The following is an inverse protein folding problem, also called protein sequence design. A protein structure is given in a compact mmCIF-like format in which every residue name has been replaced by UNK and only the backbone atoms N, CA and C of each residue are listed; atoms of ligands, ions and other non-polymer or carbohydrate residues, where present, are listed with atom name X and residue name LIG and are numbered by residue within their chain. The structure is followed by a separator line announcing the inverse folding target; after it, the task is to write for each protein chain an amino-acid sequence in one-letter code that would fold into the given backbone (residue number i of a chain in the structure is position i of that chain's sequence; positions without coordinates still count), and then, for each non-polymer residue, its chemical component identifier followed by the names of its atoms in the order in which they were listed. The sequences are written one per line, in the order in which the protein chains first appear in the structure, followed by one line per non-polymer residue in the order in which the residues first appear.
data_IF_151673362508
#
_entry.id   IF_151673362508
#
_cell.length_a   1.000
_cell.length_b   1.000
_cell.length_c   1.000
_cell.angle_alpha   90.00
_cell.angle_beta   90.00
_cell.angle_gamma   90.00
#
_symmetry.space_group_name_H-M   'P 1'
#
loop_
_entity.id
_entity.type
_entity.pdbx_description
1 polymer ?
#
# COMPACT_ATOMS: atom_id res chain seq x y z
N UNK A 1 -30.07 55.56 -41.82
CA UNK A 1 -30.03 54.76 -40.75
C UNK A 1 -30.16 53.25 -40.28
N UNK A 2 -28.85 52.82 -40.34
CA UNK A 2 -28.81 51.00 -40.63
C UNK A 2 -27.66 50.86 -39.52
N UNK A 3 -27.47 50.71 -38.63
CA UNK A 3 -26.88 50.57 -37.34
C UNK A 3 -27.49 49.35 -36.91
N UNK A 4 -27.21 48.01 -37.22
CA UNK A 4 -27.41 47.22 -36.66
C UNK A 4 -27.49 45.73 -37.51
N UNK A 5 -25.90 45.24 -37.71
CA UNK A 5 -25.86 43.95 -37.84
C UNK A 5 -24.43 43.79 -38.44
N UNK A 6 -23.14 44.04 -37.43
CA UNK A 6 -21.79 43.19 -37.67
C UNK A 6 -21.24 43.23 -36.39
N UNK A 7 -22.26 42.72 -35.21
CA UNK A 7 -21.90 42.87 -33.80
C UNK A 7 -22.46 41.95 -33.27
N UNK A 8 -22.05 40.69 -33.69
CA UNK A 8 -22.41 39.12 -33.22
C UNK A 8 -21.63 37.57 -33.66
N UNK A 9 -20.67 37.87 -34.12
CA UNK A 9 -20.02 36.64 -34.58
C UNK A 9 -18.62 36.40 -33.95
N UNK A 10 -18.32 37.44 -33.23
CA UNK A 10 -17.41 37.25 -32.28
C UNK A 10 -17.27 36.43 -31.00
N UNK A 11 -18.72 35.52 -30.99
CA UNK A 11 -18.50 34.97 -29.55
C UNK A 11 -19.08 33.24 -29.92
N UNK A 12 -19.09 33.42 -31.25
CA UNK A 12 -19.01 31.53 -31.09
C UNK A 12 -17.62 30.82 -31.70
N UNK A 13 -16.44 31.42 -31.33
CA UNK A 13 -15.23 30.66 -31.12
C UNK A 13 -15.64 29.50 -29.79
N UNK A 14 -16.26 28.78 -29.83
CA UNK A 14 -16.23 27.79 -29.14
C UNK A 14 -15.07 27.06 -29.10
N UNK A 15 -13.92 27.07 -27.57
CA UNK A 15 -13.04 26.22 -27.69
C UNK A 15 -12.85 24.97 -28.43
N UNK A 16 -12.16 25.09 -29.38
CA UNK A 16 -11.69 23.77 -30.70
C UNK A 16 -11.03 23.06 -29.41
N UNK A 17 -11.65 22.67 -29.04
CA UNK A 17 -10.90 21.34 -28.12
C UNK A 17 -9.87 20.93 -28.72
N UNK A 18 -8.46 21.41 -27.91
CA UNK A 18 -7.51 20.84 -28.48
C UNK A 18 -6.97 20.07 -28.59
N UNK A 19 -6.71 19.36 -29.88
CA UNK A 19 -6.98 17.76 -30.42
C UNK A 19 -5.35 17.17 -29.69
N UNK A 20 -4.61 18.06 -29.35
CA UNK A 20 -3.73 17.40 -28.22
C UNK A 20 -3.70 16.83 -26.91
N UNK A 21 -5.39 17.67 -26.63
CA UNK A 21 -5.14 17.22 -25.08
C UNK A 21 -6.44 16.73 -25.21
N UNK A 22 -7.29 16.66 -25.77
CA UNK A 22 -7.97 15.42 -26.28
C UNK A 22 -7.58 13.94 -26.54
N UNK A 23 -6.44 13.95 -27.27
CA UNK A 23 -5.93 13.13 -27.34
C UNK A 23 -4.73 12.61 -26.09
N UNK A 24 -3.91 13.33 -25.46
CA UNK A 24 -3.18 13.21 -24.10
C UNK A 24 -3.99 12.57 -22.91
N UNK A 25 -5.70 13.09 -22.96
CA UNK A 25 -6.39 12.37 -22.30
C UNK A 25 -6.88 11.30 -22.47
N UNK A 26 -7.53 10.85 -23.79
CA UNK A 26 -7.62 9.63 -24.15
C UNK A 26 -6.49 8.48 -23.62
N UNK A 27 -5.12 8.30 -24.30
CA UNK A 27 -4.29 7.67 -23.85
C UNK A 27 -3.78 7.84 -22.38
N UNK A 28 -4.30 8.76 -21.27
CA UNK A 28 -4.08 8.75 -20.08
C UNK A 28 -5.50 7.72 -19.50
N UNK A 29 -6.68 7.90 -19.85
CA UNK A 29 -7.67 6.95 -19.68
C UNK A 29 -7.42 5.60 -19.54
N UNK A 30 -7.20 4.94 -20.78
CA UNK A 30 -6.50 3.56 -21.72
C UNK A 30 -5.68 3.38 -20.40
N UNK A 31 -4.65 3.92 -20.40
CA UNK A 31 -2.97 3.41 -19.29
C UNK A 31 -3.93 3.51 -17.99
N UNK A 32 -4.24 4.21 -17.16
CA UNK A 32 -5.38 3.81 -16.24
C UNK A 32 -6.47 2.38 -16.09
N UNK A 33 -6.71 2.57 -17.09
CA UNK A 33 -8.11 1.05 -17.20
C UNK A 33 -7.24 -0.03 -18.11
N UNK A 34 -6.31 0.42 -18.70
CA UNK A 34 -5.30 -1.10 -18.81
C UNK A 34 -4.47 -1.55 -17.44
N UNK A 35 -3.92 -0.41 -16.33
CA UNK A 35 -3.45 -0.50 -15.22
C UNK A 35 -4.38 -1.92 -14.47
N UNK A 36 -5.18 -0.96 -13.95
CA UNK A 36 -6.27 -1.55 -12.99
C UNK A 36 -6.73 -3.27 -13.76
N UNK A 37 -6.84 -3.53 -15.23
CA UNK A 37 -6.90 -5.14 -15.85
C UNK A 37 -5.95 -5.50 -15.55
N UNK A 38 -4.69 -5.23 -14.83
CA UNK A 38 -3.34 -5.98 -15.34
C UNK A 38 -2.75 -5.49 -16.32
N UNK A 39 -2.58 -5.01 -17.33
CA UNK A 39 -2.44 -5.11 -19.04
C UNK A 39 -1.27 -4.07 -18.78
N UNK A 40 -0.16 -4.27 -17.82
CA UNK A 40 1.02 -3.37 -17.28
C UNK A 40 1.38 -3.22 -18.43
N UNK A 41 2.17 -3.93 -19.77
CA UNK A 41 2.53 -3.26 -20.42
C UNK A 41 2.13 -2.56 -21.96
N UNK A 42 0.74 -2.63 -21.81
CA UNK A 42 -0.49 -1.59 -22.44
C UNK A 42 -0.32 -0.39 -21.64
N UNK A 43 -0.27 -0.57 -20.27
CA UNK A 43 -0.76 0.61 -19.27
C UNK A 43 0.89 1.41 -19.86
N UNK A 44 1.85 0.95 -19.63
CA UNK A 44 3.57 1.46 -19.69
C UNK A 44 3.20 2.57 -21.10
N UNK A 45 2.87 2.00 -22.42
CA UNK A 45 2.94 2.47 -23.37
C UNK A 45 2.04 3.80 -23.70
N UNK A 46 0.47 3.49 -23.19
CA UNK A 46 -0.70 4.66 -23.36
C UNK A 46 0.10 5.64 -22.78
N UNK A 47 0.61 5.55 -20.92
CA UNK A 47 0.99 6.47 -20.18
C UNK A 47 2.34 7.18 -20.67
N UNK A 48 3.07 6.44 -21.36
CA UNK A 48 4.14 7.02 -21.94
C UNK A 48 3.80 8.34 -23.05
N UNK A 49 2.93 8.03 -23.70
CA UNK A 49 2.70 8.76 -24.60
C UNK A 49 2.21 9.78 -24.27
N UNK A 50 0.77 9.62 -22.97
CA UNK A 50 -0.31 10.60 -22.55
C UNK A 50 1.12 11.70 -21.91
N UNK A 51 2.21 11.41 -21.08
CA UNK A 51 3.25 11.74 -20.34
C UNK A 51 3.99 13.02 -21.46
N UNK A 52 4.25 12.32 -22.53
CA UNK A 52 4.47 12.93 -23.11
C UNK A 52 4.01 14.29 -23.96
N UNK A 53 2.66 14.12 -23.96
CA UNK A 53 2.27 15.35 -24.69
C UNK A 53 1.55 15.92 -23.72
N UNK A 54 1.33 15.69 -22.45
CA UNK A 54 1.00 16.19 -20.97
C UNK A 54 2.39 17.63 -20.87
N UNK A 55 3.49 16.83 -21.33
CA UNK A 55 4.77 17.68 -20.90
C UNK A 55 4.91 18.63 -21.97
N UNK A 56 4.49 18.27 -23.30
CA UNK A 56 4.27 19.40 -24.02
C UNK A 56 3.05 20.69 -23.88
N UNK A 57 2.22 20.00 -23.42
CA UNK A 57 0.73 20.71 -23.19
C UNK A 57 1.11 21.45 -21.49
N UNK A 58 2.07 21.62 -21.44
CA UNK A 58 2.73 22.54 -19.93
C UNK A 58 1.50 21.86 -18.96
N UNK A 59 0.76 20.70 -18.93
CA UNK A 59 -0.26 19.71 -17.98
C UNK A 59 0.53 19.31 -17.16
N UNK A 60 1.38 19.79 -15.99
CA UNK A 60 2.22 19.73 -14.44
C UNK A 60 1.71 18.21 -14.23
N UNK A 61 0.34 18.82 -14.22
CA UNK A 61 -0.50 17.38 -13.01
C UNK A 61 -0.40 16.48 -13.59
N UNK A 62 -1.21 16.12 -14.54
CA UNK A 62 -1.44 14.75 -15.43
C UNK A 62 0.14 14.51 -15.87
N UNK A 63 1.13 15.23 -16.36
CA UNK A 63 2.22 14.32 -16.44
C UNK A 63 2.60 13.85 -15.18
N UNK A 64 2.98 14.09 -13.91
CA UNK A 64 3.01 13.54 -12.98
C UNK A 64 2.34 12.56 -12.37
N UNK A 65 1.04 12.75 -12.56
CA UNK A 65 0.11 11.44 -12.40
C UNK A 65 0.29 10.64 -13.56
N UNK A 66 0.75 10.71 -14.28
CA UNK A 66 1.42 9.95 -15.57
C UNK A 66 2.24 8.69 -15.12
N UNK A 67 3.20 9.36 -14.38
CA UNK A 67 4.89 9.37 -14.01
C UNK A 67 4.20 8.03 -12.76
N UNK A 68 3.66 8.88 -12.27
CA UNK A 68 3.54 8.10 -10.94
C UNK A 68 2.90 6.67 -11.23
N UNK A 69 1.91 6.52 -11.87
CA UNK A 69 1.08 4.92 -12.64
C UNK A 69 2.29 4.57 -13.28
N UNK A 70 2.62 5.03 -14.35
CA UNK A 70 4.10 4.18 -14.79
C UNK A 70 4.79 3.54 -13.60
N UNK A 71 4.91 4.59 -12.54
CA UNK A 71 6.30 3.94 -11.40
C UNK A 71 5.60 2.26 -10.90
N UNK A 72 4.22 2.55 -10.61
CA UNK A 72 3.72 1.25 -10.39
C UNK A 72 3.60 0.02 -11.52
N UNK A 73 3.21 0.57 -12.63
CA UNK A 73 2.79 -0.32 -13.66
C UNK A 73 4.06 -1.10 -13.78
N UNK A 74 5.65 -0.51 -13.81
CA UNK A 74 7.23 -0.91 -13.73
C UNK A 74 7.40 -1.82 -12.66
N UNK A 75 6.66 -1.78 -11.64
CA UNK A 75 6.69 -2.65 -10.60
C UNK A 75 6.24 -3.98 -10.92
N UNK A 76 4.74 -4.05 -11.58
CA UNK A 76 4.35 -5.22 -11.52
C UNK A 76 4.49 -6.00 -12.44
N UNK A 77 5.81 -5.31 -13.46
CA UNK A 77 6.50 -5.79 -14.52
C UNK A 77 7.76 -6.36 -14.16
N UNK A 78 8.04 -6.43 -12.41
CA UNK A 78 9.40 -5.99 -12.36
C UNK A 78 10.51 -5.38 -12.62
N UNK A 79 10.29 -4.27 -13.31
CA UNK A 79 11.48 -3.64 -14.17
C UNK A 79 11.41 -2.18 -12.82
N UNK A 80 12.23 -2.96 -11.55
CA UNK A 80 12.17 -1.72 -10.46
C UNK A 80 13.28 -1.05 -10.98
N UNK A 81 14.42 -0.49 -11.91
CA UNK A 81 14.46 0.70 -12.05
C UNK A 81 13.81 1.66 -13.15
N UNK A 82 13.17 0.97 -13.67
CA UNK A 82 12.06 2.31 -14.41
C UNK A 82 11.37 2.44 -13.09
N UNK A 83 10.36 1.61 -12.29
CA UNK A 83 9.96 2.24 -11.18
C UNK A 83 10.18 3.19 -10.66
N UNK A 84 11.87 3.14 -9.69
CA UNK A 84 11.95 3.89 -9.21
C UNK A 84 12.41 5.81 -10.13
N UNK A 85 13.08 5.35 -11.08
CA UNK A 85 13.06 6.87 -11.99
C UNK A 85 11.85 6.80 -12.02
N UNK A 86 10.66 6.64 -12.20
CA UNK A 86 9.26 7.45 -12.64
C UNK A 86 8.65 7.75 -11.40
N UNK A 87 8.51 7.39 -10.22
CA UNK A 87 8.43 7.65 -8.58
C UNK A 87 9.39 8.53 -8.67
N UNK A 88 10.73 9.03 -8.65
CA UNK A 88 11.43 10.09 -8.20
C UNK A 88 11.28 11.27 -9.28
N UNK A 89 11.05 10.80 -10.46
CA UNK A 89 10.52 11.97 -11.64
C UNK A 89 9.27 12.57 -10.94
N UNK A 90 8.04 11.84 -11.10
CA UNK A 90 6.48 11.84 -10.02
C UNK A 90 6.58 13.00 -9.18
N UNK A 91 7.41 12.57 -7.56
CA UNK A 91 7.86 13.29 -6.45
C UNK A 91 8.12 14.64 -7.03
N UNK A 92 9.39 14.70 -7.86
CA UNK A 92 10.03 16.09 -7.97
C UNK A 92 8.72 16.61 -8.43
N UNK A 93 7.93 16.58 -9.71
CA UNK A 93 6.99 17.27 -10.00
C UNK A 93 5.89 17.20 -9.53
N UNK A 94 5.65 16.45 -7.90
CA UNK A 94 4.40 17.04 -7.44
C UNK A 94 4.80 17.90 -6.19
N UNK A 95 5.98 17.55 -5.86
CA UNK A 95 6.64 18.78 -4.94
C UNK A 95 6.03 20.27 -5.72
N UNK A 96 6.76 20.08 -6.82
CA UNK A 96 6.80 21.57 -7.43
C UNK A 96 5.52 22.15 -7.88
N UNK A 97 4.75 21.52 -7.70
CA UNK A 97 3.08 22.09 -7.96
C UNK A 97 2.50 21.44 -6.52
N UNK A 98 3.31 21.90 -5.78
CA UNK A 98 2.94 21.79 -4.14
C UNK A 98 1.68 20.74 -3.88
N UNK A 99 1.34 19.30 -4.86
CA UNK A 99 0.65 18.41 -4.32
C UNK A 99 1.50 17.37 -3.37
N UNK A 100 1.42 18.12 -1.94
CA UNK A 100 2.53 17.34 -1.19
C UNK A 100 1.78 15.71 -0.60
N UNK A 101 0.44 15.62 -0.77
CA UNK A 101 0.29 14.12 -0.38
C UNK A 101 0.53 13.55 -1.45
N UNK A 102 0.75 13.50 -2.74
CA UNK A 102 1.22 12.73 -3.93
C UNK A 102 2.99 12.91 -3.99
N UNK A 103 3.44 13.82 -3.64
CA UNK A 103 4.89 13.90 -3.13
C UNK A 103 4.71 12.71 -2.07
N UNK A 104 4.22 12.51 -0.92
CA UNK A 104 4.54 11.60 -0.14
C UNK A 104 3.98 10.18 -0.39
N UNK A 105 2.96 9.95 -0.96
CA UNK A 105 2.94 9.10 -1.41
C UNK A 105 4.24 8.01 -2.40
N UNK A 106 4.49 8.94 -3.37
CA UNK A 106 5.69 8.82 -4.00
C UNK A 106 7.10 8.34 -3.30
N UNK A 107 7.14 8.85 -2.12
CA UNK A 107 8.63 8.58 -1.33
C UNK A 107 8.06 7.55 -0.68
N UNK A 108 6.73 7.15 -0.07
CA UNK A 108 6.47 6.23 0.82
C UNK A 108 6.79 4.87 -0.24
N UNK A 109 6.46 4.96 -1.41
CA UNK A 109 6.63 3.77 -2.00
C UNK A 109 7.91 3.47 -2.57
N UNK A 110 8.56 4.34 -2.82
CA UNK A 110 10.16 4.43 -3.18
C UNK A 110 10.90 3.74 -1.68
N UNK A 111 10.46 4.46 -0.46
CA UNK A 111 10.83 3.05 0.51
C UNK A 111 10.65 2.16 0.79
N UNK A 112 9.45 1.33 0.65
CA UNK A 112 9.05 0.27 0.34
C UNK A 112 10.04 -0.43 -0.74
N UNK A 113 10.16 -0.06 -1.98
CA UNK A 113 10.75 -0.48 -2.99
C UNK A 113 12.30 -0.52 -2.91
N UNK A 114 13.04 0.21 -1.96
CA UNK A 114 14.30 0.18 -1.43
C UNK A 114 14.31 -0.88 -0.27
N UNK A 115 13.26 -1.59 0.49
CA UNK A 115 13.59 -2.28 1.26
C UNK A 115 13.43 -3.52 0.58
N UNK A 116 12.61 -3.46 -0.56
CA UNK A 116 12.55 -4.76 -1.05
C UNK A 116 14.08 -5.07 -1.51
N UNK A 117 14.78 -3.87 -2.18
CA UNK A 117 15.99 -4.07 -3.02
C UNK A 117 17.05 -4.39 -1.52
N UNK A 118 17.03 -4.58 -0.40
CA UNK A 118 17.74 -4.49 1.06
C UNK A 118 18.46 -3.24 1.11
N UNK A 119 17.64 -2.09 0.29
CA UNK A 119 18.67 -1.11 0.62
C UNK A 119 17.99 -0.45 1.89
N UNK A 120 17.99 -0.92 2.92
CA UNK A 120 17.42 -0.65 4.04
C UNK A 120 17.49 1.43 4.47
N UNK A 121 18.83 1.80 4.05
CA UNK A 121 19.28 3.43 4.70
C UNK A 121 18.39 3.80 3.45
N UNK A 122 18.45 3.91 1.91
CA UNK A 122 17.46 4.48 1.08
C UNK A 122 16.10 4.49 1.98
N UNK A 123 15.58 3.26 1.48
CA UNK A 123 14.62 2.81 2.63
C UNK A 123 13.86 3.78 3.56
N UNK A 124 14.90 4.13 4.79
CA UNK A 124 14.46 4.52 5.64
C UNK A 124 14.32 6.39 5.30
N UNK A 125 15.27 6.69 4.69
CA UNK A 125 15.12 7.85 4.66
C UNK A 125 14.12 8.33 3.64
N UNK A 126 13.37 7.61 2.87
CA UNK A 126 12.34 8.05 1.79
C UNK A 126 10.80 8.01 2.50
N UNK A 127 11.08 6.65 3.44
CA UNK A 127 10.01 6.62 4.82
C UNK A 127 10.18 7.55 5.43
N UNK A 128 11.26 8.49 5.90
CA UNK A 128 11.13 9.56 6.77
C UNK A 128 10.48 10.53 6.17
N UNK A 129 11.38 10.99 4.81
CA UNK A 129 10.00 11.95 3.97
C UNK A 129 8.99 11.66 3.64
N UNK A 130 8.52 10.76 4.11
CA UNK A 130 6.90 10.57 3.44
C UNK A 130 6.55 10.56 4.86
N UNK A 131 6.96 10.07 6.10
CA UNK A 131 6.11 10.33 7.31
C UNK A 131 6.26 12.27 7.70
N UNK A 132 7.14 12.98 7.27
CA UNK A 132 7.36 14.51 7.82
C UNK A 132 6.28 15.03 6.70
N UNK A 133 6.44 14.43 5.50
CA UNK A 133 4.91 15.28 4.69
C UNK A 133 3.90 15.18 4.87
N UNK A 134 3.51 13.37 5.16
CA UNK A 134 1.87 13.07 6.15
C UNK A 134 1.64 13.87 6.97
N UNK A 135 2.41 13.96 8.07
CA UNK A 135 2.31 14.57 9.25
C UNK A 135 2.13 16.51 8.95
N UNK A 136 3.24 16.88 8.18
CA UNK A 136 2.90 18.13 7.75
C UNK A 136 1.00 18.46 7.28
N UNK A 137 0.50 17.68 6.40
CA UNK A 137 -0.54 17.85 5.79
C UNK A 137 -1.87 17.12 6.68
N UNK A 138 -1.23 16.48 7.96
CA UNK A 138 -2.13 16.06 9.00
C UNK A 138 -3.57 14.67 8.60
N UNK A 139 -2.51 13.98 7.37
CA UNK A 139 -3.02 12.90 6.97
C UNK A 139 -2.79 11.26 7.86
N UNK A 140 -3.41 11.45 9.14
CA UNK A 140 -3.07 10.72 9.62
C UNK A 140 -2.87 9.33 9.35
N UNK A 141 -3.92 8.82 8.45
CA UNK A 141 -4.23 7.57 8.20
C UNK A 141 -2.64 6.66 7.43
N UNK A 142 -2.20 7.46 6.53
CA UNK A 142 -1.04 7.25 5.58
C UNK A 142 -0.04 8.00 6.53
N UNK A 143 0.39 9.02 7.40
CA UNK A 143 1.34 8.72 8.70
C UNK A 143 1.38 7.33 9.68
N UNK A 144 0.66 6.56 9.22
CA UNK A 144 0.42 5.32 9.86
C UNK A 144 1.55 4.03 9.11
N UNK A 145 0.79 4.50 7.87
CA UNK A 145 1.33 3.71 6.65
C UNK A 145 2.88 4.09 6.54
N UNK A 146 3.54 5.61 6.66
CA UNK A 146 4.76 5.07 6.71
C UNK A 146 5.40 4.72 7.92
N UNK A 147 4.70 4.57 8.88
CA UNK A 147 5.39 4.50 10.43
C UNK A 147 5.50 2.87 10.26
N UNK A 148 4.19 2.17 9.59
CA UNK A 148 4.48 0.57 9.37
C UNK A 148 5.33 0.17 8.27
N UNK A 149 5.39 0.86 7.18
CA UNK A 149 6.75 0.43 6.52
C UNK A 149 7.75 0.43 7.06
N UNK A 150 8.44 1.96 8.29
CA UNK A 150 9.75 2.04 9.20
C UNK A 150 9.74 0.74 9.93
N UNK A 151 8.63 -0.35 10.23
CA UNK A 151 8.86 -0.97 11.02
C UNK A 151 9.02 -2.27 10.03
N UNK A 152 8.63 -2.48 9.11
CA UNK A 152 8.86 -3.36 8.50
C UNK A 152 10.15 -3.28 7.70
N UNK A 153 10.89 -2.35 8.22
CA UNK A 153 12.31 -1.64 7.52
C UNK A 153 13.57 -2.20 8.63
N UNK A 154 12.73 -1.84 9.59
CA UNK A 154 13.90 -1.86 10.71
C UNK A 154 14.37 -3.03 11.40
N UNK A 155 14.17 -3.99 11.34
CA UNK A 155 14.50 -5.29 11.49
C UNK A 155 15.70 -5.97 10.89
N UNK A 156 16.38 -5.72 11.66
CA UNK A 156 17.52 -6.11 10.50
C UNK A 156 18.23 -7.53 11.20
N UNK A 157 18.12 -8.05 12.78
CA UNK A 157 18.33 -8.78 13.52
C UNK A 157 17.75 -8.92 15.03
N UNK A 158 16.81 -10.02 14.65
CA UNK A 158 16.10 -10.26 16.36
C UNK A 158 16.72 -10.56 16.94
N UNK A 159 18.29 -11.05 17.03
CA UNK A 159 18.91 -11.33 18.27
C UNK A 159 19.52 -9.77 18.53
N UNK A 160 19.56 -8.28 18.40
CA UNK A 160 19.57 -6.81 18.76
C UNK A 160 18.40 -6.58 19.22
N UNK A 161 18.76 -6.35 20.33
CA UNK A 161 17.14 -5.89 21.52
C UNK A 161 16.86 -4.18 20.58
N UNK A 162 17.87 -3.80 20.52
CA UNK A 162 17.36 -2.11 19.82
C UNK A 162 16.84 -2.22 18.36
N UNK A 163 17.58 -3.09 17.63
CA UNK A 163 16.33 -3.05 16.03
C UNK A 163 15.10 -3.61 16.55
N UNK A 164 15.10 -4.66 17.25
CA UNK A 164 13.78 -5.30 17.97
C UNK A 164 13.24 -4.02 18.69
N UNK A 165 13.37 -3.07 19.31
CA UNK A 165 12.77 -2.44 20.08
C UNK A 165 12.19 -0.83 19.20
N UNK A 166 12.69 -0.17 18.31
CA UNK A 166 12.59 0.24 17.24
C UNK A 166 12.00 0.11 16.76
N UNK A 167 11.24 -1.73 15.97
CA UNK A 167 10.33 -2.31 15.10
C UNK A 167 9.47 -2.36 15.82
N UNK A 168 9.04 -2.70 17.04
CA UNK A 168 8.06 -2.89 17.68
C UNK A 168 7.23 -1.35 18.00
N UNK A 169 8.00 -0.59 18.24
CA UNK A 169 7.90 1.53 18.52
C UNK A 169 7.08 1.80 17.45
N UNK A 170 8.14 1.12 16.45
CA UNK A 170 7.73 1.72 14.35
C UNK A 170 6.12 1.09 14.69
N UNK A 171 5.81 -0.41 15.31
CA UNK A 171 4.00 -0.83 14.97
C UNK A 171 3.47 -0.27 15.80
N UNK A 172 4.07 0.10 17.00
CA UNK A 172 2.69 0.27 18.23
C UNK A 172 2.71 2.04 17.50
N UNK A 173 3.16 2.66 17.04
CA UNK A 173 2.90 3.91 16.30
C UNK A 173 1.43 3.90 15.95
N UNK A 174 2.41 3.09 14.29
CA UNK A 174 1.27 2.62 13.14
C UNK A 174 0.19 1.91 13.74
N UNK A 175 -0.22 1.28 14.36
CA UNK A 175 -1.44 0.86 15.28
C UNK A 175 -2.02 2.13 15.77
N UNK A 176 -1.33 2.92 16.69
CA UNK A 176 -2.16 3.95 17.34
C UNK A 176 -2.93 5.39 16.23
N UNK A 177 -1.82 5.26 15.58
CA UNK A 177 -2.41 5.80 14.07
C UNK A 177 -3.48 5.75 13.14
N UNK A 178 -3.41 4.79 12.93
CA UNK A 178 -4.84 3.74 12.75
C UNK A 178 -6.04 4.38 12.84
N UNK A 179 -5.70 3.13 14.35
CA UNK A 179 -6.74 3.52 15.26
C UNK A 179 -7.51 5.23 15.48
N UNK A 180 -6.31 6.07 15.68
CA UNK A 180 -6.80 7.43 15.30
C UNK A 180 -7.86 7.74 14.26
N UNK A 181 -7.25 7.33 12.90
CA UNK A 181 -8.27 7.07 11.55
C UNK A 181 -8.99 6.53 11.30
N UNK A 182 -9.74 5.85 12.15
CA UNK A 182 -11.10 4.88 12.36
C UNK A 182 -10.73 3.55 11.02
N UNK A 183 -8.97 3.65 10.69
CA UNK A 183 -8.33 2.86 9.75
C UNK A 183 -8.24 1.08 10.14
N UNK A 184 -9.33 0.94 10.97
CA UNK A 184 -9.60 -1.15 11.80
C UNK A 184 -8.63 -1.77 10.63
N UNK A 185 -8.32 -1.75 9.50
CA UNK A 185 -8.30 -3.01 8.53
C UNK A 185 -6.52 -3.10 8.97
N UNK A 186 -6.11 -1.65 8.54
CA UNK A 186 -5.12 -1.12 8.74
C UNK A 186 -3.97 -1.34 10.23
N UNK A 187 -4.97 -1.18 10.97
CA UNK A 187 -4.91 -1.42 12.66
C UNK A 187 -4.74 -3.27 12.84
N UNK A 188 -5.31 -3.64 12.46
CA UNK A 188 -5.70 -5.72 12.51
C UNK A 188 -4.42 -5.82 11.45
N UNK A 189 -3.65 -5.59 10.27
CA UNK A 189 -2.70 -6.26 9.13
C UNK A 189 -1.25 -5.15 10.40
N UNK A 190 -1.05 -3.91 11.05
CA UNK A 190 -0.13 -3.89 11.80
C UNK A 190 -0.24 -4.57 13.39
N UNK A 191 -1.12 -5.29 13.41
CA UNK A 191 -1.59 -6.06 14.98
C UNK A 191 -0.75 -7.09 14.61
N UNK A 192 -0.85 -7.93 13.25
CA UNK A 192 -0.46 -9.06 13.09
C UNK A 192 1.55 -9.25 12.75
N UNK A 193 1.68 -7.76 11.87
CA UNK A 193 3.03 -7.58 11.98
C UNK A 193 3.84 -7.54 13.13
N UNK A 194 3.26 -6.62 14.46
CA UNK A 194 3.74 -6.87 15.59
C UNK A 194 3.41 -7.97 16.47
N UNK A 195 2.37 -8.98 16.18
CA UNK A 195 2.71 -10.50 16.89
C UNK A 195 3.43 -11.46 16.08
N UNK A 196 3.65 -11.06 14.95
CA UNK A 196 4.69 -11.93 14.34
C UNK A 196 6.61 -11.84 14.74
N UNK A 197 6.67 -10.48 15.00
CA UNK A 197 7.64 -10.07 15.99
C UNK A 197 7.89 -10.39 17.22
N UNK A 198 6.89 -10.01 18.21
CA UNK A 198 6.71 -10.73 19.01
C UNK A 198 6.90 -12.38 19.08
N UNK A 199 6.29 -12.91 18.54
CA UNK A 199 6.39 -14.48 18.26
C UNK A 199 7.87 -14.93 17.78
N UNK A 200 8.75 -14.10 17.16
CA UNK A 200 10.36 -14.16 16.78
C UNK A 200 11.07 -13.47 17.99
N UNK A 201 10.64 -12.90 19.15
CA UNK A 201 11.07 -12.60 20.35
C UNK A 201 10.75 -13.23 21.65
N UNK A 202 10.41 -14.63 20.97
CA UNK A 202 9.69 -15.28 22.30
C UNK A 202 8.82 -15.02 23.57
N UNK A 203 8.19 -14.23 22.92
CA UNK A 203 6.84 -13.17 23.98
C UNK A 203 5.52 -14.06 23.30
N UNK A 204 5.29 -14.85 23.52
CA UNK A 204 3.78 -15.38 23.55
C UNK A 204 2.38 -15.11 23.68
N UNK A 205 2.80 -14.45 24.62
CA UNK A 205 1.55 -13.92 25.39
C UNK A 205 1.32 -12.41 24.53
N UNK A 206 2.14 -11.67 24.42
CA UNK A 206 1.97 -10.23 23.50
C UNK A 206 1.82 -10.81 22.30
N UNK A 207 1.91 -11.59 21.63
CA UNK A 207 1.88 -12.59 20.19
C UNK A 207 0.36 -12.56 20.31
N UNK A 208 -0.33 -13.41 21.16
CA UNK A 208 -1.39 -14.20 21.44
C UNK A 208 -2.59 -12.92 21.81
N UNK A 209 -2.33 -11.81 22.47
CA UNK A 209 -3.19 -10.62 22.44
C UNK A 209 -3.20 -10.24 21.03
N UNK A 210 -2.12 -9.31 20.65
CA UNK A 210 -2.30 -9.02 19.00
C UNK A 210 -3.09 -9.85 17.79
N UNK A 211 -2.70 -11.33 17.80
CA UNK A 211 -3.66 -12.19 16.93
C UNK A 211 -5.00 -12.10 17.18
N UNK A 212 -5.33 -12.04 18.42
CA UNK A 212 -7.20 -12.08 19.08
C UNK A 212 -7.33 -11.08 18.52
N UNK A 213 -6.94 -9.76 18.71
CA UNK A 213 -7.30 -8.82 18.55
C UNK A 213 -7.84 -8.34 17.00
N UNK A 214 -6.49 -8.45 16.02
CA UNK A 214 -6.72 -8.83 14.65
C UNK A 214 -8.26 -9.67 14.34
N UNK A 215 -8.12 -11.37 14.81
CA UNK A 215 -8.26 -12.12 14.10
C UNK A 215 -10.06 -11.49 14.45
N UNK A 216 -10.90 -11.27 15.51
CA UNK A 216 -12.26 -10.05 16.23
C UNK A 216 -11.84 -9.30 15.24
N UNK A 217 -11.36 -8.78 14.42
CA UNK A 217 -12.25 -7.72 13.51
C UNK A 217 -11.99 -8.34 12.46
N UNK A 218 -10.89 -9.33 11.69
CA UNK A 218 -11.24 -10.18 10.38
C UNK A 218 -12.88 -10.94 10.64
N UNK A 219 -13.16 -11.72 11.79
CA UNK A 219 -14.44 -12.35 12.53
C UNK A 219 -15.41 -11.40 11.98
N UNK A 220 -15.66 -10.30 12.35
CA UNK A 220 -16.62 -9.01 12.24
C UNK A 220 -16.88 -8.93 10.89
N UNK A 221 -15.72 -9.03 10.09
CA UNK A 221 -15.41 -8.25 8.69
C UNK A 221 -16.22 -9.47 7.93
N UNK A 222 -16.03 -10.82 8.41
CA UNK A 222 -16.56 -11.92 7.02
C UNK A 222 -14.92 -11.79 6.00
N UNK A 223 -13.87 -11.63 6.22
CA UNK A 223 -13.01 -11.28 5.21
C UNK A 223 -11.72 -12.72 5.78
N UNK A 224 -11.90 -13.63 5.33
CA UNK A 224 -11.33 -14.79 5.39
C UNK A 224 -9.89 -15.02 4.91
N UNK A 225 -9.38 -14.31 4.24
CA UNK A 225 -7.81 -14.25 3.60
C UNK A 225 -6.98 -14.31 4.51
N UNK A 226 -6.85 -13.95 5.46
CA UNK A 226 -6.09 -13.78 6.85
C UNK A 226 -6.56 -14.74 8.05
N UNK A 227 -7.93 -14.72 8.08
CA UNK A 227 -8.41 -15.61 9.29
C UNK A 227 -7.69 -16.91 9.85
N UNK A 228 -7.26 -17.77 8.67
CA UNK A 228 -6.83 -18.88 8.43
C UNK A 228 -5.72 -19.21 8.78
N UNK A 229 -4.93 -18.16 8.93
CA UNK A 229 -3.42 -17.79 9.01
C UNK A 229 -3.36 -17.22 10.46
N UNK A 230 -3.74 -16.32 11.11
CA UNK A 230 -4.15 -15.97 12.64
C UNK A 230 -4.35 -17.12 13.62
N UNK A 231 -5.70 -17.43 13.50
CA UNK A 231 -6.05 -18.37 13.91
C UNK A 231 -4.60 -19.65 13.98
N UNK A 232 -4.25 -20.09 13.22
CA UNK A 232 -3.23 -21.12 12.96
C UNK A 232 -2.03 -20.83 14.07
N UNK A 233 -1.88 -19.30 14.15
CA UNK A 233 -0.81 -18.88 14.65
C UNK A 233 -1.32 -19.03 16.25
N UNK A 234 -2.53 -18.85 16.42
CA UNK A 234 -3.02 -18.83 18.05
C UNK A 234 -2.85 -19.85 18.75
N UNK A 235 -3.59 -21.33 17.64
CA UNK A 235 -3.47 -22.60 18.17
C UNK A 235 -1.94 -23.03 18.20
N UNK A 236 -1.11 -22.27 17.41
CA UNK A 236 0.33 -23.10 17.67
C UNK A 236 0.84 -22.40 19.10
N UNK A 237 1.00 -21.34 19.24
CA UNK A 237 1.04 -20.31 20.58
C UNK A 237 0.62 -21.25 22.08
N UNK A 238 -1.11 -21.94 21.56
CA UNK A 238 -1.28 -22.06 22.95
C UNK A 238 -0.78 -23.60 22.57
N UNK A 239 -0.55 -24.21 21.96
CA UNK A 239 0.65 -25.27 21.74
C UNK A 239 1.85 -25.26 22.61
N UNK A 240 2.79 -24.38 22.32
CA UNK A 240 3.82 -23.92 22.86
C UNK A 240 3.52 -23.42 24.29
N UNK A 241 2.53 -23.16 24.93
CA UNK A 241 1.74 -22.46 26.00
C UNK A 241 1.13 -23.80 27.10
N UNK A 242 1.50 -25.47 26.29
CA UNK A 242 0.42 -26.47 26.83
C UNK A 242 -0.67 -26.67 27.11
N UNK A 243 -1.61 -25.77 26.74
CA UNK A 243 -2.69 -25.40 26.17
C UNK A 243 -3.36 -26.08 25.57
N UNK A 244 -3.19 -27.75 25.23
CA UNK A 244 -3.79 -28.81 24.32
C UNK A 244 -5.44 -28.71 23.89
N UNK A 245 -6.16 -28.38 24.82
CA UNK A 245 -7.47 -28.43 24.86
C UNK A 245 -7.82 -26.74 23.85
N UNK A 246 -7.17 -25.78 24.17
CA UNK A 246 -7.25 -24.22 23.38
C UNK A 246 -6.71 -24.38 21.92
N UNK A 247 -5.50 -25.37 21.97
CA UNK A 247 -4.92 -25.40 20.35
C UNK A 247 -5.72 -26.23 19.92
N UNK A 248 -6.33 -26.91 20.31
CA UNK A 248 -7.59 -28.05 19.38
C UNK A 248 -8.64 -27.18 18.87
N UNK A 249 -9.73 -26.31 19.88
CA UNK A 249 -10.75 -25.60 19.54
C UNK A 249 -10.05 -24.47 18.47
N UNK A 250 -9.00 -23.84 18.34
CA UNK A 250 -8.65 -23.14 17.14
C UNK A 250 -8.40 -23.73 16.21
N UNK A 251 -7.59 -24.88 16.27
CA UNK A 251 -7.07 -26.04 14.97
C UNK A 251 -8.72 -26.07 14.68
N UNK A 252 -9.60 -26.42 15.19
CA UNK A 252 -10.90 -26.79 14.21
C UNK A 252 -11.28 -25.81 13.50
N UNK A 253 -11.39 -24.66 14.28
CA UNK A 253 -11.91 -23.46 14.02
C UNK A 253 -11.41 -22.97 12.32
N UNK A 254 -10.09 -23.18 12.70
CA UNK A 254 -9.11 -23.17 11.07
C UNK A 254 -9.66 -23.94 9.92
N UNK A 255 -9.87 -25.24 10.54
CA UNK A 255 -10.46 -26.15 8.93
C UNK A 255 -11.93 -25.81 9.37
N UNK A 256 -12.71 -25.19 9.87
CA UNK A 256 -14.34 -25.06 9.67
C UNK A 256 -14.14 -23.90 8.82
N UNK A 257 -13.07 -22.84 9.03
CA UNK A 257 -12.84 -21.49 7.95
C UNK A 257 -12.51 -22.09 6.63
N UNK A 258 -11.20 -23.39 6.44
CA UNK A 258 -10.74 -23.90 5.05
C UNK A 258 -12.37 -24.29 4.59
N UNK A 259 -13.34 -25.19 4.74
CA UNK A 259 -14.42 -25.74 4.64
C UNK A 259 -15.28 -24.82 4.07
N UNK A 260 -15.24 -23.51 4.41
CA UNK A 260 -16.53 -22.67 4.18
C UNK A 260 -15.99 -21.98 2.81
N UNK A 261 -14.45 -21.85 2.78
CA UNK A 261 -14.10 -21.06 1.43
C UNK A 261 -13.63 -21.91 0.50
N UNK A 262 -14.03 -23.11 0.21
CA UNK A 262 -13.67 -24.10 -0.95
C UNK A 262 -12.17 -24.34 -1.21
N UNK A 263 -11.03 -24.22 0.01
CA UNK A 263 -9.94 -25.07 -0.12
C UNK A 263 -9.84 -26.60 -0.48
N UNK A 264 -9.17 -26.33 -0.93
CA UNK A 264 -8.88 -27.83 -1.80
C UNK A 264 -8.68 -28.82 -0.55
N UNK A 265 -9.07 -30.22 -0.98
CA UNK A 265 -9.18 -30.59 0.15
C UNK A 265 -7.50 -31.71 0.85
N UNK A 266 -7.15 -31.36 -0.13
CA UNK A 266 -5.62 -31.23 -0.22
C UNK A 266 -4.63 -30.52 0.83
N UNK A 267 -5.08 -29.28 0.93
CA UNK A 267 -4.33 -28.17 1.75
C UNK A 267 -5.53 -28.35 3.05
N UNK A 268 -6.36 -28.92 2.87
CA UNK A 268 -7.40 -29.54 4.44
C UNK A 268 -6.41 -30.20 4.85
N UNK A 269 -6.01 -31.28 4.10
CA UNK A 269 -5.49 -32.80 4.48
C UNK A 269 -3.60 -32.29 5.27
N UNK A 270 -2.83 -31.23 4.57
CA UNK A 270 -2.00 -30.99 4.63
C UNK A 270 -2.01 -30.17 6.07
N UNK A 271 -3.32 -29.42 6.57
CA UNK A 271 -3.43 -28.89 8.08
C UNK A 271 -3.59 -29.84 8.95
N UNK A 272 -3.68 -31.34 9.20
CA UNK A 272 -4.35 -31.92 9.60
C UNK A 272 -3.03 -32.78 9.91
N UNK A 273 -2.08 -32.61 8.67
CA UNK A 273 -0.72 -33.74 9.60
C UNK A 273 -0.05 -32.59 10.46
N UNK A 274 -0.10 -31.18 10.22
CA UNK A 274 0.80 -30.16 11.21
C UNK A 274 0.20 -30.42 12.81
N UNK A 275 -1.04 -30.89 12.97
CA UNK A 275 -0.89 -30.98 14.49
C UNK A 275 -1.31 -32.35 14.62
#
# INVERSE_FOLDING_TARGET
MNLKKEKSNSTHMVEAANPHKAQANMYFNQGKINFEKGNYEKCVRDLQFAESLFSTLNSKELAAESMFILGHAYLNLNQMNYALKSLNEAFIKFTEIQNIEKAAECALKMGSLHRECKNIEKSIKFLDISKELFEDIGSIEHLGDSWKEIGNTLLKDVQNPNSVQNTKLAYQKAIQLFKKAKAEEKKALAEIDLALLSLSTENEKDALNYFLSAMSYFEHKKQDDFLVTIVMQIAKIYLKLEKKKKAQEYYDKALKIMKRNNYSAEKIEQLKQLF
#
